data_IF_019293588218
#
_entry.id   IF_019293588218
#
_cell.length_a   1.000
_cell.length_b   1.000
_cell.length_c   1.000
_cell.angle_alpha   90.00
_cell.angle_beta   90.00
_cell.angle_gamma   90.00
#
_symmetry.space_group_name_H-M   'P 1'
#
loop_
_entity.id
_entity.type
_entity.pdbx_description
1 polymer ?
#
# COMPACT_ATOMS: atom_id res chain seq x y z
N UNK A 1 -3.92 -44.67 32.75
CA UNK A 1 -4.27 -45.45 31.60
C UNK A 1 -4.52 -44.22 30.39
N UNK A 2 -3.33 -44.25 30.32
CA UNK A 2 -2.54 -44.20 28.75
C UNK A 2 -3.19 -43.45 27.84
N UNK A 3 -2.96 -42.46 27.24
CA UNK A 3 -3.25 -41.71 25.78
C UNK A 3 -2.14 -42.24 25.43
N UNK A 4 -2.91 -43.09 24.26
CA UNK A 4 -2.33 -43.70 23.20
C UNK A 4 -1.69 -42.64 22.17
N UNK A 5 -0.42 -42.37 21.64
CA UNK A 5 0.32 -41.91 21.02
C UNK A 5 0.12 -42.93 19.25
N UNK A 6 -1.20 -42.59 18.67
CA UNK A 6 -1.69 -43.34 17.14
C UNK A 6 -1.86 -42.13 16.46
N UNK A 7 -1.09 -41.20 15.70
CA UNK A 7 -0.86 -40.36 14.68
C UNK A 7 0.12 -40.25 14.30
N UNK A 8 1.09 -41.01 13.70
CA UNK A 8 2.46 -41.19 13.28
C UNK A 8 2.42 -40.96 12.08
N UNK A 9 2.44 -40.10 11.39
CA UNK A 9 2.38 -39.70 10.14
C UNK A 9 2.75 -40.83 9.51
N UNK A 10 2.34 -41.07 8.73
CA UNK A 10 2.65 -42.42 7.20
C UNK A 10 3.71 -41.44 6.85
N UNK A 11 4.91 -42.33 6.74
CA UNK A 11 6.14 -41.88 6.14
C UNK A 11 5.65 -42.78 5.05
N UNK A 12 5.33 -42.79 3.94
CA UNK A 12 4.94 -43.58 2.76
C UNK A 12 6.65 -43.92 2.04
N UNK A 13 7.16 -45.15 2.57
CA UNK A 13 8.27 -45.83 2.21
C UNK A 13 8.39 -46.09 0.76
N UNK A 14 8.70 -45.73 -0.31
CA UNK A 14 8.92 -45.61 -1.37
C UNK A 14 10.31 -45.55 -1.93
N UNK A 15 10.84 -47.02 -1.72
CA UNK A 15 11.43 -47.89 -2.90
C UNK A 15 13.14 -47.31 -2.93
N UNK A 16 14.16 -48.42 -2.39
CA UNK A 16 15.85 -48.31 -2.71
C UNK A 16 15.78 -48.11 -3.91
N UNK A 17 15.89 -47.83 -4.95
CA UNK A 17 15.82 -48.12 -6.16
C UNK A 17 17.31 -47.35 -6.52
N UNK A 18 18.19 -48.48 -7.34
CA UNK A 18 19.42 -48.37 -7.33
C UNK A 18 20.32 -47.26 -7.72
N UNK A 19 21.60 -46.70 -7.04
CA UNK A 19 22.79 -45.82 -7.65
C UNK A 19 22.74 -45.79 -8.77
N UNK A 20 21.62 -45.13 -9.25
CA UNK A 20 21.50 -44.51 -10.77
C UNK A 20 22.65 -43.13 -10.51
N UNK A 21 23.53 -42.74 -11.51
CA UNK A 21 24.68 -41.89 -11.68
C UNK A 21 23.60 -40.32 -11.62
N UNK A 22 23.13 -39.91 -10.45
CA UNK A 22 22.25 -38.57 -10.49
C UNK A 22 23.12 -37.31 -10.67
N UNK A 23 23.36 -37.06 -12.16
CA UNK A 23 23.74 -35.66 -12.43
C UNK A 23 23.95 -34.74 -11.71
N UNK A 24 24.74 -34.00 -11.42
CA UNK A 24 24.37 -32.89 -10.05
C UNK A 24 23.52 -32.01 -10.73
N UNK A 25 22.04 -31.67 -9.88
CA UNK A 25 21.13 -30.71 -10.11
C UNK A 25 21.56 -29.73 -10.19
N UNK A 26 21.38 -28.75 -11.20
CA UNK A 26 21.59 -27.52 -11.58
C UNK A 26 21.06 -26.69 -10.58
N UNK A 27 21.23 -25.50 -10.27
CA UNK A 27 20.27 -24.28 -9.59
C UNK A 27 19.46 -24.22 -10.22
N UNK A 28 18.26 -23.70 -9.55
CA UNK A 28 17.07 -23.49 -10.81
C UNK A 28 17.04 -22.35 -11.93
N UNK A 29 17.64 -21.40 -10.64
CA UNK A 29 18.05 -20.43 -11.79
C UNK A 29 18.98 -20.70 -13.50
N UNK A 30 19.76 -21.55 -13.74
CA UNK A 30 20.51 -22.21 -14.29
C UNK A 30 20.12 -23.30 -15.16
N UNK A 31 18.67 -23.48 -14.95
CA UNK A 31 18.29 -25.01 -15.69
C UNK A 31 17.14 -24.20 -16.58
N UNK A 32 16.94 -24.84 -17.37
CA UNK A 32 16.21 -25.15 -18.89
C UNK A 32 14.63 -24.85 -18.50
N UNK A 33 13.76 -24.00 -18.99
CA UNK A 33 12.69 -23.65 -18.64
C UNK A 33 11.68 -24.40 -18.66
N UNK A 34 11.70 -25.69 -19.25
CA UNK A 34 11.13 -27.25 -19.26
C UNK A 34 11.53 -27.96 -18.08
N UNK A 35 12.56 -27.64 -17.75
CA UNK A 35 12.77 -28.18 -16.54
C UNK A 35 12.47 -27.56 -15.29
N UNK A 36 12.23 -26.24 -15.36
CA UNK A 36 11.63 -25.46 -14.05
C UNK A 36 10.87 -25.73 -14.30
N UNK A 37 9.15 -25.60 -15.02
CA UNK A 37 8.19 -26.16 -15.00
C UNK A 37 8.31 -27.40 -14.77
N UNK A 38 8.99 -28.68 -14.72
CA UNK A 38 8.69 -29.79 -14.16
C UNK A 38 8.84 -30.08 -12.96
N UNK A 39 9.90 -28.97 -12.38
CA UNK A 39 9.93 -28.97 -10.70
C UNK A 39 8.88 -28.26 -10.13
N UNK A 40 8.59 -27.18 -10.95
CA UNK A 40 7.13 -26.22 -10.74
C UNK A 40 6.01 -26.53 -10.11
N UNK A 41 5.47 -27.43 -11.60
CA UNK A 41 4.28 -28.42 -11.89
C UNK A 41 3.83 -29.15 -10.60
N UNK A 42 4.15 -29.89 -9.48
CA UNK A 42 3.84 -30.59 -8.23
C UNK A 42 3.43 -29.79 -7.31
N UNK A 43 3.63 -28.78 -6.96
CA UNK A 43 3.83 -27.65 -5.90
C UNK A 43 2.82 -26.73 -6.54
N UNK A 44 2.78 -26.45 -8.09
CA UNK A 44 1.53 -25.59 -8.23
C UNK A 44 0.17 -26.10 -8.19
N UNK A 45 0.19 -28.07 -8.27
CA UNK A 45 -1.15 -28.35 -8.49
C UNK A 45 -1.56 -29.31 -6.89
N UNK A 46 -0.66 -28.97 -5.64
CA UNK A 46 -1.06 -29.14 -4.63
C UNK A 46 -1.50 -27.82 -4.11
N UNK A 47 -0.67 -26.90 -4.18
CA UNK A 47 -1.26 -24.86 -3.43
C UNK A 47 -2.04 -24.09 -4.00
N UNK A 48 -3.25 -23.59 -3.55
CA UNK A 48 -3.86 -22.61 -4.22
C UNK A 48 -2.94 -20.98 -4.61
N UNK A 49 -3.10 -20.45 -5.42
CA UNK A 49 -2.49 -19.37 -5.81
C UNK A 49 -2.88 -18.19 -5.05
N UNK A 50 -3.45 -18.10 -4.29
CA UNK A 50 -3.58 -17.50 -3.15
C UNK A 50 -1.98 -18.05 -2.18
N UNK A 51 -1.97 -19.35 -1.43
CA UNK A 51 -1.44 -19.71 -0.66
C UNK A 51 0.37 -19.04 -1.16
N UNK A 52 0.76 -19.79 -2.80
CA UNK A 52 2.01 -19.25 -2.97
C UNK A 52 2.06 -17.73 -3.48
N UNK A 53 0.87 -16.63 -3.66
CA UNK A 53 1.28 -15.58 -3.39
C UNK A 53 1.76 -14.78 -1.76
N UNK A 54 1.19 -15.23 -1.20
CA UNK A 54 1.47 -15.24 0.48
C UNK A 54 2.77 -15.70 0.64
N UNK A 55 3.16 -16.83 0.48
CA UNK A 55 4.42 -17.15 0.47
C UNK A 55 5.70 -16.37 -0.23
N UNK A 56 4.91 -15.86 -1.34
CA UNK A 56 5.98 -15.22 -2.25
C UNK A 56 6.53 -13.81 -1.35
N UNK A 57 4.98 -13.12 -0.79
CA UNK A 57 5.21 -11.91 -0.15
C UNK A 57 6.16 -12.06 1.34
N UNK A 58 6.29 -12.96 2.01
CA UNK A 58 6.80 -13.13 3.26
C UNK A 58 8.10 -13.55 2.75
N UNK A 59 8.36 -14.23 2.00
CA UNK A 59 9.79 -14.43 1.32
C UNK A 59 10.52 -12.81 0.93
N UNK A 60 10.07 -12.29 -0.13
CA UNK A 60 10.15 -10.76 -0.89
C UNK A 60 10.41 -9.94 1.33
N UNK A 61 9.28 -10.00 2.12
CA UNK A 61 9.82 -8.73 2.99
C UNK A 61 11.47 -9.51 3.92
N UNK A 62 11.27 -10.26 3.91
CA UNK A 62 12.36 -11.41 4.89
C UNK A 62 13.97 -11.25 4.13
N UNK A 63 13.58 -10.54 2.74
CA UNK A 63 14.73 -10.24 1.66
C UNK A 63 15.01 -9.36 1.80
N UNK A 64 14.12 -8.26 2.46
CA UNK A 64 13.84 -6.57 2.50
C UNK A 64 13.49 -5.78 0.94
N UNK A 65 12.91 -6.61 0.25
CA UNK A 65 11.77 -5.90 -1.28
C UNK A 65 10.34 -5.85 -0.43
N UNK A 66 10.29 -4.77 -0.05
CA UNK A 66 9.07 -4.88 0.71
C UNK A 66 8.17 -4.01 -0.38
N UNK A 67 8.75 -3.39 -1.34
CA UNK A 67 8.09 -2.61 -2.40
C UNK A 67 7.72 -3.99 -3.08
N UNK A 68 8.26 -4.58 -3.71
CA UNK A 68 7.75 -5.81 -4.06
C UNK A 68 6.59 -6.61 -3.67
N UNK A 69 6.84 -6.85 -2.40
CA UNK A 69 6.04 -7.79 -1.35
C UNK A 69 4.61 -6.74 -1.70
N UNK A 70 4.85 -5.91 -1.03
CA UNK A 70 3.19 -4.28 -1.61
C UNK A 70 2.51 -4.96 -3.06
N UNK A 71 3.88 -4.90 -4.30
CA UNK A 71 3.48 -5.32 -5.36
C UNK A 71 2.31 -6.56 -6.04
N UNK A 72 2.97 -7.55 -5.20
CA UNK A 72 2.07 -8.79 -5.17
C UNK A 72 1.22 -9.12 -4.13
N UNK A 73 0.90 -8.28 -3.11
CA UNK A 73 -0.50 -7.85 -2.20
C UNK A 73 -1.61 -7.52 -2.75
N UNK A 74 -1.10 -6.08 -3.62
CA UNK A 74 -1.53 -5.76 -4.55
C UNK A 74 -2.40 -6.65 -5.56
N UNK A 75 -1.36 -7.66 -6.30
CA UNK A 75 -2.13 -8.21 -7.65
C UNK A 75 -3.25 -9.07 -6.53
N UNK A 76 -3.46 -9.17 -5.38
CA UNK A 76 -3.97 -10.51 -5.33
C UNK A 76 -5.67 -9.55 -4.80
N UNK A 77 -5.40 -8.53 -4.05
CA UNK A 77 -6.42 -8.00 -3.65
C UNK A 77 -6.95 -6.83 -4.91
N UNK A 78 -6.25 -6.41 -6.02
CA UNK A 78 -6.91 -5.75 -6.72
C UNK A 78 -7.48 -6.43 -8.16
N UNK A 79 -8.73 -5.74 -8.62
CA UNK A 79 -9.20 -5.70 -9.76
C UNK A 79 -8.34 -5.38 -10.86
N UNK A 80 -8.66 -5.94 -11.71
CA UNK A 80 -7.65 -6.40 -13.08
C UNK A 80 -7.61 -4.77 -13.77
N UNK A 81 -8.44 -3.90 -13.12
CA UNK A 81 -8.40 -2.30 -13.81
C UNK A 81 -7.48 -1.71 -13.34
N UNK A 82 -7.03 -1.59 -11.74
CA UNK A 82 -5.67 -1.18 -10.99
C UNK A 82 -4.50 -1.85 -11.46
N UNK A 83 -4.45 -3.12 -11.91
CA UNK A 83 -2.88 -3.38 -12.14
C UNK A 83 -2.54 -2.73 -13.60
N UNK A 84 -3.64 -2.63 -14.64
CA UNK A 84 -3.24 -1.73 -15.76
C UNK A 84 -3.20 -0.42 -15.26
N UNK A 85 -3.05 0.58 -14.43
CA UNK A 85 -3.26 1.92 -13.94
C UNK A 85 -1.80 2.04 -13.34
N UNK A 86 -1.26 0.79 -12.65
CA UNK A 86 -0.14 0.88 -11.80
C UNK A 86 1.00 0.51 -13.11
N UNK A 87 1.14 -0.65 -14.38
CA UNK A 87 1.38 -0.77 -15.41
C UNK A 87 1.46 0.60 -15.79
N UNK A 88 0.59 1.39 -16.42
CA UNK A 88 0.73 2.48 -17.21
C UNK A 88 1.71 3.52 -16.29
N UNK A 89 1.55 4.07 -14.98
CA UNK A 89 2.15 4.63 -14.30
C UNK A 89 3.77 4.95 -14.16
N UNK A 90 4.35 3.51 -14.03
CA UNK A 90 5.33 2.77 -13.69
C UNK A 90 6.26 3.18 -15.29
N UNK A 91 5.52 2.76 -16.46
CA UNK A 91 6.09 3.60 -18.27
C UNK A 91 6.05 4.71 -17.93
N UNK A 92 5.19 5.55 -17.59
CA UNK A 92 5.41 6.64 -17.86
C UNK A 92 6.19 7.84 -16.85
N UNK A 93 6.35 7.26 -15.52
CA UNK A 93 7.44 7.69 -14.74
C UNK A 93 8.79 7.71 -15.18
N UNK A 94 9.21 6.60 -15.68
CA UNK A 94 10.36 6.21 -16.66
C UNK A 94 11.07 7.29 -17.41
N UNK A 95 9.85 8.26 -17.88
CA UNK A 95 10.58 8.94 -18.99
C UNK A 95 10.26 10.75 -18.53
N UNK A 96 9.83 10.61 -17.24
CA UNK A 96 9.18 12.22 -16.16
C UNK A 96 10.67 12.84 -16.47
N UNK A 97 11.32 14.25 -16.99
CA UNK A 97 11.99 15.06 -16.45
C UNK A 97 11.56 16.05 -15.70
N UNK A 98 11.94 15.90 -14.42
CA UNK A 98 12.10 16.62 -13.61
C UNK A 98 12.52 18.40 -13.86
N UNK A 99 11.24 19.31 -14.59
CA UNK A 99 11.79 20.67 -14.97
C UNK A 99 12.16 21.12 -13.59
N UNK A 100 13.03 22.47 -13.20
CA UNK A 100 12.44 22.73 -12.25
C UNK A 100 11.08 24.23 -12.52
N UNK A 101 10.84 24.14 -11.63
CA UNK A 101 9.34 25.43 -11.48
C UNK A 101 9.92 26.43 -11.83
N UNK A 102 9.42 27.28 -12.79
CA UNK A 102 9.56 28.69 -12.89
C UNK A 102 8.71 29.72 -11.92
N UNK A 103 9.48 30.94 -11.63
CA UNK A 103 9.23 31.75 -10.53
C UNK A 103 7.26 31.86 -10.37
N UNK A 104 6.69 32.05 -12.14
CA UNK A 104 5.42 31.99 -12.50
C UNK A 104 4.60 31.25 -11.61
N UNK A 105 5.18 29.92 -12.14
CA UNK A 105 4.33 28.63 -11.41
C UNK A 105 4.17 28.81 -9.80
N UNK A 106 5.61 29.01 -9.19
CA UNK A 106 5.45 29.09 -7.76
C UNK A 106 3.91 29.77 -7.24
N UNK A 107 3.70 30.81 -7.71
CA UNK A 107 2.85 32.06 -7.77
C UNK A 107 1.28 31.55 -8.21
N UNK A 108 1.25 30.72 -8.98
CA UNK A 108 0.23 30.21 -9.67
C UNK A 108 -0.55 29.23 -8.45
N UNK A 109 0.50 28.27 -7.97
CA UNK A 109 0.49 26.95 -6.89
C UNK A 109 0.10 27.49 -5.62
N UNK A 110 0.79 28.63 -5.46
CA UNK A 110 0.28 29.63 -3.87
C UNK A 110 -1.46 29.98 -4.16
N UNK A 111 -1.34 30.86 -5.32
CA UNK A 111 -2.77 30.75 -5.51
C UNK A 111 -3.55 29.82 -5.16
N UNK A 112 -3.33 29.00 -6.04
CA UNK A 112 -4.46 27.83 -5.72
C UNK A 112 -4.68 27.17 -4.67
N UNK A 113 -3.59 27.02 -4.00
CA UNK A 113 -4.03 26.85 -2.44
C UNK A 113 -4.44 27.16 -1.78
N UNK A 114 -4.82 28.85 -1.83
CA UNK A 114 -5.22 30.03 -1.07
C UNK A 114 -6.66 29.63 -1.36
N UNK A 115 -7.02 29.67 -2.78
CA UNK A 115 -8.62 29.02 -3.12
C UNK A 115 -8.99 27.98 -3.02
N UNK A 116 -8.45 27.04 -2.24
CA UNK A 116 -8.74 26.12 -1.88
C UNK A 116 -9.43 26.05 -0.93
N UNK A 117 -8.55 26.77 0.45
CA UNK A 117 -8.62 27.04 1.91
C UNK A 117 -9.55 28.22 1.57
N UNK A 118 -9.89 28.73 0.86
CA UNK A 118 -10.76 29.90 0.86
C UNK A 118 -12.59 29.65 0.53
N UNK A 119 -12.45 28.59 -0.66
CA UNK A 119 -13.67 27.68 -0.68
C UNK A 119 -14.19 26.60 0.17
N UNK A 120 -12.92 26.16 0.66
CA UNK A 120 -13.75 25.10 1.96
C UNK A 120 -14.21 25.83 3.01
N UNK A 121 -13.67 27.27 3.38
CA UNK A 121 -13.91 27.63 4.44
C UNK A 121 -15.73 28.44 4.08
N UNK A 122 -15.43 29.35 3.12
CA UNK A 122 -16.67 30.03 2.63
C UNK A 122 -17.96 28.75 2.41
N UNK A 123 -17.50 27.73 1.46
CA UNK A 123 -18.29 26.54 1.51
C UNK A 123 -19.11 25.70 2.67
N UNK A 124 -18.54 25.91 4.13
CA UNK A 124 -18.91 25.63 5.02
C UNK A 124 -20.28 27.25 5.60
N UNK A 125 -19.98 27.59 5.40
CA UNK A 125 -20.92 28.74 6.04
C UNK A 125 -21.78 29.53 5.23
N UNK A 126 -22.10 28.97 3.72
CA UNK A 126 -23.21 29.31 2.65
C UNK A 126 -23.55 28.45 1.52
N UNK A 127 -24.78 28.50 1.57
CA UNK A 127 -24.98 27.47 0.19
C UNK A 127 -24.14 27.48 -1.20
N UNK A 128 -24.35 26.45 -1.81
CA UNK A 128 -23.46 26.10 -2.78
C UNK A 128 -23.32 27.01 -3.74
N UNK A 129 -24.87 27.38 -3.94
CA UNK A 129 -24.85 28.57 -5.35
C UNK A 129 -24.09 30.18 -4.44
N UNK A 130 -23.82 30.90 -3.72
CA UNK A 130 -23.51 31.90 -2.92
C UNK A 130 -22.33 31.61 -3.30
N UNK A 131 -21.47 31.07 -3.22
CA UNK A 131 -20.08 30.44 -2.82
C UNK A 131 -18.89 31.33 -4.23
N UNK A 132 -19.50 31.04 -4.94
CA UNK A 132 -19.10 31.61 -6.54
C UNK A 132 -18.83 32.57 -7.01
N UNK A 133 -19.97 33.39 -6.57
CA UNK A 133 -19.98 35.33 -6.60
C UNK A 133 -19.27 35.38 -5.83
N UNK A 134 -19.16 35.08 -3.90
CA UNK A 134 -18.20 35.49 -3.28
C UNK A 134 -16.53 35.91 -3.37
N UNK A 135 -16.49 34.34 -4.02
CA UNK A 135 -15.23 34.30 -4.46
C UNK A 135 -14.88 35.09 -5.60
N UNK A 136 -15.36 35.88 -6.27
CA UNK A 136 -15.30 36.72 -7.64
C UNK A 136 -14.89 38.35 -7.01
N UNK A 137 -15.53 38.36 -6.30
CA UNK A 137 -15.45 40.00 -5.80
C UNK A 137 -14.10 40.30 -5.19
N UNK A 138 -13.16 41.18 -5.44
CA UNK A 138 -11.84 41.73 -5.41
C UNK A 138 -12.10 42.26 -3.92
N UNK A 139 -11.56 41.99 -2.50
CA UNK A 139 -11.63 42.05 -0.94
C UNK A 139 -10.95 43.88 -1.35
N UNK A 140 -12.09 44.84 -0.94
CA UNK A 140 -11.69 46.00 -0.76
C UNK A 140 -10.88 46.10 0.23
N UNK A 141 -9.41 47.04 0.47
CA UNK A 141 -8.86 47.14 1.78
C UNK A 141 -9.76 47.93 2.82
N UNK A 142 -9.69 47.04 3.58
CA UNK A 142 -10.47 47.53 5.06
C UNK A 142 -9.94 48.62 5.36
N UNK A 143 -9.98 49.82 5.33
CA UNK A 143 -9.59 51.23 6.46
C UNK A 143 -10.73 51.51 7.36
N UNK A 144 -10.03 51.72 8.57
CA UNK A 144 -10.71 51.37 9.62
C UNK A 144 -10.84 50.25 10.33
N UNK A 145 -10.39 50.11 11.79
CA UNK A 145 -9.89 50.89 12.78
C UNK A 145 -9.98 50.01 14.31
N UNK A 146 -8.99 50.31 15.13
CA UNK A 146 -9.02 49.96 16.06
C UNK A 146 -10.32 48.35 17.17
N UNK A 147 -9.42 48.17 17.73
CA UNK A 147 -9.94 47.57 19.29
C UNK A 147 -11.23 46.82 19.57
N UNK A 148 -11.03 45.62 19.88
CA UNK A 148 -11.16 44.63 20.87
C UNK A 148 -10.66 43.02 21.78
N UNK A 149 -10.39 43.97 23.16
CA UNK A 149 -10.03 43.00 23.54
C UNK A 149 -10.76 41.93 23.92
N UNK A 150 -10.62 40.11 24.06
CA UNK A 150 -11.60 39.50 24.63
C UNK A 150 -10.53 37.84 24.80
N UNK A 151 -9.83 38.32 25.75
CA UNK A 151 -9.31 36.69 26.53
C UNK A 151 -10.72 35.99 27.01
N UNK A 152 -10.73 34.65 26.94
CA UNK A 152 -11.51 33.80 27.42
C UNK A 152 -11.94 32.49 26.78
N UNK A 153 -11.72 31.57 26.80
CA UNK A 153 -11.64 30.84 28.26
C UNK A 153 -11.38 29.11 28.08
N UNK A 154 -10.43 28.46 28.88
CA UNK A 154 -9.98 26.81 29.01
C UNK A 154 -11.52 26.58 28.70
N UNK A 155 -11.41 25.39 27.64
CA UNK A 155 -12.37 24.27 28.06
C UNK A 155 -11.09 23.05 27.65
N UNK A 156 -11.28 22.68 28.97
CA UNK A 156 -10.89 21.27 29.69
C UNK A 156 -11.78 19.90 29.44
N UNK A 157 -11.49 18.88 28.81
CA UNK A 157 -11.78 17.58 29.86
C UNK A 157 -11.09 16.51 29.03
N UNK A 158 -10.95 15.74 29.91
CA UNK A 158 -10.35 14.36 30.77
C UNK A 158 -11.19 13.62 29.42
N UNK A 159 -10.86 12.20 28.58
CA UNK A 159 -11.24 11.40 28.49
C UNK A 159 -9.80 10.31 28.15
N UNK A 160 -9.91 8.93 29.41
CA UNK A 160 -9.77 7.94 29.32
C UNK A 160 -8.68 7.48 28.84
N UNK A 161 -7.71 6.65 29.78
CA UNK A 161 -6.78 5.80 29.76
C UNK A 161 -8.15 4.44 29.65
N UNK A 162 -7.58 3.48 28.95
CA UNK A 162 -7.10 1.94 29.42
C UNK A 162 -6.78 1.07 28.74
N UNK A 163 -6.07 0.32 29.15
CA UNK A 163 -4.71 -0.67 29.30
C UNK A 163 -5.98 -2.00 28.57
N UNK A 164 -5.20 -2.65 27.55
CA UNK A 164 -5.83 -4.08 27.15
C UNK A 164 -5.05 -4.91 26.93
N UNK A 165 -4.11 -5.51 28.25
CA UNK A 165 -2.85 -6.56 28.24
C UNK A 165 -3.56 -7.63 26.84
N UNK A 166 -3.43 -7.91 25.87
CA UNK A 166 -3.81 -9.16 25.23
C UNK A 166 -2.95 -10.52 25.65
N UNK A 167 -3.31 -11.09 26.81
CA UNK A 167 -2.61 -12.53 26.63
C UNK A 167 -3.04 -13.53 25.56
N UNK A 168 -2.60 -13.77 24.79
CA UNK A 168 -2.76 -14.90 23.76
C UNK A 168 -2.16 -16.52 24.03
N UNK A 169 -3.04 -17.02 24.96
CA UNK A 169 -2.44 -18.53 25.28
C UNK A 169 -2.05 -19.55 23.99
#
# INVERSE_FOLDING_TARGET
>A
MDIEASDIFVISTKTFRAKEKRQAKKIVQESSERSKQRRVKPIVSDLSSEKLCLAAESSLVKSGKGTAAQVVKLAIQSTPNRLKKMKLVHNTSSSATIRPYSPEEDVIETRHKDYKKLRQYNSRKTSRINTNIVLSMPRLPTFYGDDDEGNGDQESDDDDMDDEDLDVE
#
